data_IF_619730738995
#
_entry.id   IF_619730738995
#
_cell.length_a   1.000
_cell.length_b   1.000
_cell.length_c   1.000
_cell.angle_alpha   90.00
_cell.angle_beta   90.00
_cell.angle_gamma   90.00
#
_symmetry.space_group_name_H-M   'P 1'
#
loop_
_entity.id
_entity.type
_entity.pdbx_description
1 polymer ?
#
# COMPACT_ATOMS: atom_id res chain seq x y z
N UNK A 1 -13.02 -11.54 -17.44
CA UNK A 1 -11.15 -11.18 -16.98
C UNK A 1 -11.57 -10.88 -15.63
N UNK A 2 -13.08 -10.71 -15.10
CA UNK A 2 -12.54 -10.50 -13.86
C UNK A 2 -13.10 -12.76 -13.06
N UNK A 3 -13.43 -13.68 -14.01
CA UNK A 3 -13.58 -14.83 -13.33
C UNK A 3 -12.14 -15.62 -13.29
N UNK A 4 -11.20 -15.18 -13.91
CA UNK A 4 -9.80 -15.50 -13.45
C UNK A 4 -9.63 -15.46 -12.15
N UNK A 5 -9.76 -14.60 -11.60
CA UNK A 5 -9.26 -13.73 -10.35
C UNK A 5 -10.64 -13.94 -8.82
N UNK A 6 -11.85 -14.03 -9.52
CA UNK A 6 -12.30 -14.77 -8.34
C UNK A 6 -13.17 -16.29 -8.43
N UNK A 7 -12.05 -17.11 -8.69
CA UNK A 7 -12.51 -18.81 -8.53
C UNK A 7 -12.31 -19.23 -7.17
N UNK A 8 -13.96 -19.33 -6.70
CA UNK A 8 -13.65 -19.65 -5.25
C UNK A 8 -12.83 -20.57 -5.07
N UNK A 9 -12.46 -21.67 -5.42
CA UNK A 9 -11.96 -23.24 -5.45
C UNK A 9 -10.13 -22.73 -5.31
N UNK A 10 -9.70 -21.70 -5.98
CA UNK A 10 -8.30 -21.29 -6.31
C UNK A 10 -8.20 -19.89 -5.70
N UNK A 11 -8.92 -20.18 -4.33
CA UNK A 11 -8.36 -18.59 -3.59
C UNK A 11 -6.75 -18.36 -3.51
N UNK A 12 -6.33 -17.19 -3.64
CA UNK A 12 -4.91 -16.98 -4.20
C UNK A 12 -4.80 -15.76 -3.04
N UNK A 13 -3.73 -15.88 -1.97
CA UNK A 13 -3.30 -14.78 -1.10
C UNK A 13 -2.79 -14.03 -1.67
N UNK A 14 -2.58 -12.85 -2.24
CA UNK A 14 -1.52 -12.32 -2.85
C UNK A 14 -1.03 -11.38 -1.40
N UNK A 15 0.53 -11.21 -1.25
CA UNK A 15 1.39 -10.08 -0.44
C UNK A 15 0.62 -8.88 -0.85
N UNK A 16 0.90 -7.89 0.32
CA UNK A 16 1.00 -6.75 1.29
C UNK A 16 2.16 -6.29 0.25
N UNK A 17 2.87 -6.27 -0.89
CA UNK A 17 4.08 -5.50 -1.49
C UNK A 17 3.92 -5.32 -2.93
N UNK A 18 4.23 -4.53 -3.74
CA UNK A 18 4.21 -2.93 -3.26
C UNK A 18 3.11 -2.05 -2.41
N UNK A 19 3.16 -1.20 -1.48
CA UNK A 19 2.05 -0.15 -1.60
C UNK A 19 2.37 0.78 -2.73
N UNK A 20 1.19 1.01 -2.84
CA UNK A 20 0.92 1.82 -4.25
C UNK A 20 0.05 2.89 -3.95
N UNK A 21 0.23 4.05 -4.91
CA UNK A 21 0.00 5.13 -4.87
C UNK A 21 -0.57 5.29 -6.40
N UNK A 22 -2.49 5.00 -6.34
CA UNK A 22 -2.60 5.57 -7.82
C UNK A 22 -3.25 7.18 -7.95
N UNK A 23 -3.22 7.96 -9.46
CA UNK A 23 -2.88 8.87 -9.48
C UNK A 23 -4.09 9.66 -10.53
N UNK A 24 -5.49 10.51 -10.36
CA UNK A 24 -6.60 10.14 -10.89
C UNK A 24 -6.60 12.17 -10.56
N UNK A 25 -7.09 12.62 -12.06
CA UNK A 25 -7.57 13.83 -12.26
C UNK A 25 -9.06 14.17 -12.11
N UNK A 26 -9.59 12.92 -12.21
CA UNK A 26 -11.11 13.24 -12.27
C UNK A 26 -12.01 12.60 -11.39
N UNK A 27 -11.01 11.69 -10.09
CA UNK A 27 -11.72 10.88 -9.08
C UNK A 27 -12.07 9.25 -9.91
N UNK A 28 -11.99 9.09 -11.35
CA UNK A 28 -12.81 7.94 -11.72
C UNK A 28 -11.77 6.78 -12.59
N UNK A 29 -11.10 7.96 -13.58
CA UNK A 29 -10.20 7.71 -14.04
C UNK A 29 -8.54 7.58 -13.37
N UNK A 30 -7.92 6.29 -12.49
CA UNK A 30 -6.59 6.12 -12.46
C UNK A 30 -5.76 6.20 -13.56
N UNK A 31 -4.78 7.19 -13.93
CA UNK A 31 -3.78 7.14 -15.16
C UNK A 31 -2.92 6.99 -15.39
N UNK A 32 -2.11 6.79 -13.44
CA UNK A 32 -1.01 6.32 -13.35
C UNK A 32 -0.74 5.83 -11.87
N UNK A 33 0.36 5.01 -11.54
CA UNK A 33 0.44 4.01 -10.43
C UNK A 33 1.81 4.11 -9.80
N UNK A 34 2.34 4.49 -8.43
CA UNK A 34 3.58 4.81 -8.12
C UNK A 34 4.01 3.80 -7.04
N UNK A 35 4.91 2.49 -6.76
CA UNK A 35 5.41 2.14 -6.10
C UNK A 35 5.88 2.77 -4.49
N UNK A 36 5.14 3.43 -4.05
CA UNK A 36 5.50 4.05 -2.43
C UNK A 36 5.88 3.13 -1.41
N UNK A 37 5.91 2.41 -1.79
CA UNK A 37 6.63 1.11 -0.69
C UNK A 37 7.23 -0.17 -0.71
N UNK A 38 8.13 -0.51 -0.88
CA UNK A 38 8.29 -2.06 -1.33
C UNK A 38 8.79 -2.64 0.26
N UNK A 39 8.67 -4.21 -0.53
CA UNK A 39 9.87 -4.83 0.21
C UNK A 39 8.89 -5.35 1.74
N UNK A 40 9.09 -6.20 2.50
CA UNK A 40 9.10 -6.93 3.80
C UNK A 40 9.70 -6.51 4.82
N UNK A 41 9.52 -6.56 6.01
CA UNK A 41 10.41 -5.61 6.95
C UNK A 41 10.73 -7.40 8.10
N UNK A 42 12.12 -7.56 8.92
CA UNK A 42 12.19 -8.40 9.70
C UNK A 42 11.00 -8.58 10.84
N UNK A 43 10.52 -9.32 11.09
CA UNK A 43 9.67 -9.24 12.43
C UNK A 43 10.37 -9.32 13.89
N UNK A 44 10.37 -8.11 14.30
CA UNK A 44 10.92 -8.18 16.03
C UNK A 44 10.29 -8.97 17.26
N UNK A 45 8.83 -9.15 16.92
CA UNK A 45 8.09 -9.64 17.64
C UNK A 45 7.82 -11.32 17.36
N UNK A 46 8.31 -12.60 17.81
CA UNK A 46 8.01 -13.87 17.00
C UNK A 46 7.04 -14.31 17.68
N UNK A 47 6.44 -15.38 17.09
CA UNK A 47 5.29 -16.08 16.87
C UNK A 47 3.72 -15.55 17.20
N UNK A 48 3.81 -14.02 16.52
CA UNK A 48 2.59 -13.42 16.50
C UNK A 48 1.99 -13.61 14.87
N UNK A 49 0.57 -14.52 14.74
CA UNK A 49 -0.15 -15.01 13.90
C UNK A 49 -0.60 -13.95 13.15
N UNK A 50 -1.41 -13.98 11.64
CA UNK A 50 -2.29 -13.02 10.97
C UNK A 50 -1.36 -11.38 11.05
N UNK A 51 -0.13 -11.57 10.81
CA UNK A 51 0.38 -10.19 10.40
C UNK A 51 0.02 -9.93 8.84
N UNK A 52 0.60 -10.98 7.75
CA UNK A 52 0.93 -10.34 6.78
C UNK A 52 1.94 -9.45 6.40
N UNK A 53 2.96 -9.94 5.54
CA UNK A 53 4.12 -9.09 5.74
C UNK A 53 4.12 -7.53 4.36
N UNK A 54 4.82 -6.42 4.59
CA UNK A 54 4.73 -5.78 3.60
C UNK A 54 3.74 -4.83 4.10
N UNK A 55 4.03 -3.01 3.53
CA UNK A 55 3.47 -2.13 3.59
C UNK A 55 1.54 -2.46 3.86
N UNK A 56 0.30 -1.50 5.01
CA UNK A 56 -0.43 -2.05 4.48
C UNK A 56 -1.65 -0.98 5.54
N UNK A 57 -2.47 -0.81 5.33
CA UNK A 57 -3.89 0.19 5.74
C UNK A 57 -3.32 1.35 5.96
N UNK A 58 -3.07 1.79 4.85
CA UNK A 58 -3.02 3.24 4.37
C UNK A 58 -3.41 4.48 5.13
N UNK A 59 -3.34 5.59 5.30
CA UNK A 59 -4.38 6.96 5.55
C UNK A 59 -3.58 7.39 5.19
N UNK A 60 -3.97 8.50 4.25
CA UNK A 60 -3.04 9.87 3.38
C UNK A 60 -4.02 11.09 3.84
N UNK A 61 -3.21 12.14 3.58
CA UNK A 61 -3.77 13.52 4.37
C UNK A 61 -2.71 14.39 3.44
N UNK A 62 -3.33 15.27 3.15
CA UNK A 62 -2.21 16.21 1.99
C UNK A 62 -2.38 17.57 2.89
N UNK A 63 -1.34 18.56 3.12
CA UNK A 63 -0.69 19.13 3.68
C UNK A 63 0.38 20.33 3.00
N UNK A 64 -0.08 21.70 2.55
CA UNK A 64 0.50 22.38 1.96
C UNK A 64 0.93 21.83 0.40
N UNK A 65 1.97 21.55 0.33
CA UNK A 65 3.26 21.12 -1.46
C UNK A 65 3.38 19.51 -0.78
N UNK A 66 2.70 18.85 0.20
CA UNK A 66 3.02 17.93 0.14
C UNK A 66 1.80 16.83 0.94
N UNK A 67 2.35 15.54 0.00
CA UNK A 67 1.25 14.38 0.79
C UNK A 67 2.16 13.84 1.66
N UNK A 68 1.40 13.31 2.95
CA UNK A 68 1.69 12.07 3.55
C UNK A 68 0.95 10.75 3.62
N UNK A 69 1.31 9.71 3.52
CA UNK A 69 0.85 8.74 3.61
C UNK A 69 1.46 7.60 4.83
N UNK A 70 0.83 7.98 5.87
CA UNK A 70 0.74 6.81 6.92
C UNK A 70 0.56 5.09 6.73
N UNK A 71 1.32 4.39 7.43
CA UNK A 71 0.78 2.76 7.02
C UNK A 71 1.39 2.25 8.50
N UNK A 72 0.68 0.82 7.89
CA UNK A 72 1.33 0.01 9.12
C UNK A 72 2.46 -0.99 7.90
N UNK A 73 3.70 -1.54 8.68
CA UNK A 73 4.36 -2.34 8.01
C UNK A 73 4.54 -3.63 8.91
N UNK A 74 3.48 -5.14 8.55
CA UNK A 74 3.65 -5.91 8.93
C UNK A 74 2.85 -6.04 10.05
N UNK A 75 1.73 -5.16 10.78
CA UNK A 75 1.24 -4.70 11.99
C UNK A 75 1.97 -5.02 13.44
N UNK A 76 3.45 -4.21 13.41
CA UNK A 76 4.52 -4.06 14.22
C UNK A 76 4.54 -2.68 14.30
N UNK A 77 5.29 -2.21 12.61
CA UNK A 77 5.38 -0.57 12.90
C UNK A 77 4.49 0.21 12.24
N UNK A 78 5.05 1.28 12.69
CA UNK A 78 4.07 2.40 11.68
C UNK A 78 4.92 3.23 11.17
N UNK A 79 4.64 3.33 10.15
CA UNK A 79 5.56 4.43 9.45
C UNK A 79 4.41 5.36 8.49
N UNK A 80 5.27 6.23 8.01
CA UNK A 80 4.82 7.87 7.46
C UNK A 80 5.98 7.83 6.12
N UNK A 81 5.29 7.69 4.38
CA UNK A 81 6.44 8.28 3.46
C UNK A 81 5.47 9.89 3.04
N UNK A 82 6.43 10.86 3.14
CA UNK A 82 6.38 11.98 2.48
C UNK A 82 6.43 12.33 1.18
N UNK A 83 5.97 12.59 0.45
CA UNK A 83 5.93 13.07 -1.08
C UNK A 83 5.72 14.48 -1.38
N UNK A 84 6.66 15.28 -2.08
CA UNK A 84 6.23 16.22 -2.50
C UNK A 84 5.00 16.45 -4.01
N UNK A 85 4.29 17.14 -3.63
CA UNK A 85 2.96 17.01 -4.95
C UNK A 85 3.27 17.30 -6.06
N UNK A 86 4.75 18.09 -6.43
CA UNK A 86 5.47 18.33 -7.87
C UNK A 86 6.06 17.19 -8.00
N UNK A 87 6.37 15.94 -7.56
CA UNK A 87 7.12 14.63 -7.62
C UNK A 87 6.15 13.87 -8.68
N UNK A 88 4.90 14.17 -8.40
CA UNK A 88 3.17 13.14 -8.76
C UNK A 88 3.07 13.95 -10.29
N UNK A 89 2.95 12.93 -11.08
CA UNK A 89 3.05 13.68 -12.21
C UNK A 89 1.25 13.07 -12.99
#
# INVERSE_FOLDING_TARGET
MATAFDNADKRRHYGRDPLVLSVSNDGYRFTSAYALRCGKQQYRVPNVKGRGGGPQYPNLSVYGDKLYVMYSIGKEDIAVTIVPLSAIK
#
